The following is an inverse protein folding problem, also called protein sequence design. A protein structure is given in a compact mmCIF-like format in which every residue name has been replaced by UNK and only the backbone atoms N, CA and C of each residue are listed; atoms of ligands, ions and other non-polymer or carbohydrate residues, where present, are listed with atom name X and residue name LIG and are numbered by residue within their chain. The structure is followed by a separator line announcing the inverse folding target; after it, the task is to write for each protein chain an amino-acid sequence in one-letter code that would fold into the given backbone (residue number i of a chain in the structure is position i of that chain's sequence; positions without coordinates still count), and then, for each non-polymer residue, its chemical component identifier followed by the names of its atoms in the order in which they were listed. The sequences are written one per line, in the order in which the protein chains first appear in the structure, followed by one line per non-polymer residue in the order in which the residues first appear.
data_IF_730170565028
#
_entry.id   IF_730170565028
#
_cell.length_a   1.000
_cell.length_b   1.000
_cell.length_c   1.000
_cell.angle_alpha   90.00
_cell.angle_beta   90.00
_cell.angle_gamma   90.00
#
_symmetry.space_group_name_H-M   'P 1'
#
loop_
_entity.id
_entity.type
_entity.pdbx_description
1 polymer ?
#
# COMPACT_ATOMS: atom_id res chain seq x y z
N UNK A 1 -19.91 -16.80 16.55
CA UNK A 1 -20.56 -16.88 15.06
C UNK A 1 -22.01 -16.85 15.46
N UNK A 2 -22.39 -15.16 15.47
CA UNK A 2 -23.86 -14.66 15.93
C UNK A 2 -24.53 -14.73 14.74
N UNK A 3 -25.50 -15.84 14.77
CA UNK A 3 -26.92 -16.04 13.91
C UNK A 3 -27.42 -14.38 13.52
N UNK A 4 -27.05 -14.20 12.30
CA UNK A 4 -28.15 -13.37 11.71
C UNK A 4 -29.85 -13.71 12.07
N UNK A 5 -30.30 -13.12 12.99
CA UNK A 5 -32.03 -14.11 13.38
C UNK A 5 -32.88 -13.99 12.29
N UNK A 6 -32.06 -15.06 11.54
CA UNK A 6 -32.88 -15.54 10.32
C UNK A 6 -33.83 -15.87 10.28
N UNK A 7 -34.83 -15.84 11.75
CA UNK A 7 -35.99 -16.13 11.89
C UNK A 7 -36.72 -14.87 11.72
N UNK A 8 -36.38 -13.80 11.96
CA UNK A 8 -36.67 -12.60 12.13
C UNK A 8 -36.44 -11.84 10.96
N UNK A 9 -35.44 -12.12 9.79
CA UNK A 9 -35.35 -11.87 8.47
C UNK A 9 -36.22 -12.80 7.23
N UNK A 10 -36.63 -13.85 8.10
CA UNK A 10 -37.29 -15.00 7.44
C UNK A 10 -38.90 -14.25 7.35
N UNK A 11 -39.23 -13.51 8.52
CA UNK A 11 -40.64 -13.02 9.26
C UNK A 11 -40.72 -11.91 8.21
N UNK A 12 -40.00 -11.02 8.07
CA UNK A 12 -39.61 -9.66 7.62
C UNK A 12 -40.01 -9.95 5.64
N UNK A 13 -39.11 -11.17 5.32
CA UNK A 13 -39.45 -10.89 4.22
C UNK A 13 -40.62 -11.25 3.62
N UNK A 14 -41.01 -12.88 4.30
CA UNK A 14 -42.80 -13.32 4.19
C UNK A 14 -43.58 -11.91 4.55
N UNK A 15 -43.50 -11.15 5.43
CA UNK A 15 -44.13 -9.97 5.50
C UNK A 15 -44.22 -9.38 4.21
N UNK A 16 -43.19 -8.62 3.80
CA UNK A 16 -43.13 -8.29 2.58
C UNK A 16 -43.97 -8.82 1.26
N UNK A 17 -43.52 -10.29 1.11
CA UNK A 17 -44.12 -10.59 -0.03
C UNK A 17 -45.99 -11.30 0.18
N UNK A 18 -46.23 -11.51 1.26
CA UNK A 18 -47.75 -11.03 2.17
C UNK A 18 -48.21 -10.10 1.49
N UNK A 19 -47.55 -9.30 2.04
CA UNK A 19 -48.64 -7.59 2.14
C UNK A 19 -48.45 -7.28 -0.06
N UNK A 20 -47.92 -8.07 -0.90
CA UNK A 20 -47.61 -8.08 -2.15
C UNK A 20 -48.50 -8.92 -3.14
N UNK A 21 -49.16 -9.52 -2.07
CA UNK A 21 -50.29 -10.45 -2.93
C UNK A 21 -51.68 -10.17 -2.89
N UNK A 22 -51.63 -9.09 -1.63
CA UNK A 22 -52.94 -7.85 -1.34
C UNK A 22 -52.89 -6.67 -2.34
N UNK A 23 -51.38 -6.17 -2.69
CA UNK A 23 -51.74 -4.91 -3.35
C UNK A 23 -51.01 -4.88 -4.35
N UNK A 24 -51.54 -4.28 -5.24
CA UNK A 24 -51.26 -4.69 -7.06
C UNK A 24 -49.92 -3.86 -7.27
N UNK A 25 -49.11 -4.77 -8.21
CA UNK A 25 -47.59 -4.40 -8.69
C UNK A 25 -47.28 -3.07 -8.17
N UNK A 26 -46.19 -3.33 -6.73
CA UNK A 26 -44.83 -2.39 -6.90
C UNK A 26 -43.82 -2.29 -7.16
N UNK A 27 -43.16 -1.61 -8.14
CA UNK A 27 -42.11 -1.65 -8.70
C UNK A 27 -40.92 -2.10 -8.22
N UNK A 28 -40.47 -2.63 -9.12
CA UNK A 28 -39.09 -3.82 -8.62
C UNK A 28 -37.68 -2.91 -7.64
N UNK A 29 -38.18 -1.35 -8.36
CA UNK A 29 -37.05 -1.48 -7.22
C UNK A 29 -37.62 -1.00 -5.71
N UNK A 30 -38.54 -0.62 -5.85
CA UNK A 30 -39.51 -0.39 -4.28
C UNK A 30 -39.16 -1.58 -3.69
N UNK A 31 -39.25 -3.05 -4.05
CA UNK A 31 -38.95 -4.29 -3.52
C UNK A 31 -37.48 -4.00 -2.96
N UNK A 32 -36.85 -4.19 -3.68
CA UNK A 32 -35.38 -4.04 -3.71
C UNK A 32 -34.87 -3.03 -3.07
N UNK A 33 -35.15 -1.96 -2.34
CA UNK A 33 -35.22 -0.95 -1.51
C UNK A 33 -35.46 -1.53 -0.31
N UNK A 34 -37.23 -2.24 -0.03
CA UNK A 34 -37.27 -2.49 1.25
C UNK A 34 -37.05 -4.01 1.47
N UNK A 35 -36.50 -4.55 0.54
CA UNK A 35 -35.57 -5.98 1.21
C UNK A 35 -34.36 -5.49 1.63
N UNK A 36 -33.76 -4.85 0.95
CA UNK A 36 -32.27 -4.35 1.20
C UNK A 36 -32.20 -3.47 2.97
N UNK A 37 -33.55 -3.26 2.39
CA UNK A 37 -34.08 -2.12 4.11
C UNK A 37 -33.97 -3.53 5.35
N UNK A 38 -35.01 -4.51 5.23
CA UNK A 38 -35.02 -5.63 5.93
C UNK A 38 -33.87 -6.43 6.23
N UNK A 39 -32.72 -6.65 5.01
CA UNK A 39 -32.09 -7.27 5.46
C UNK A 39 -30.73 -6.20 6.15
N UNK A 40 -30.61 -4.99 6.05
CA UNK A 40 -29.73 -4.10 6.74
C UNK A 40 -30.50 -3.77 7.85
N UNK A 41 -31.80 -3.87 8.57
CA UNK A 41 -32.16 -4.15 10.28
C UNK A 41 -32.27 -5.43 10.56
N UNK A 42 -32.13 -6.43 9.52
CA UNK A 42 -31.33 -7.60 10.86
C UNK A 42 -30.21 -7.77 10.58
N UNK A 43 -29.41 -7.10 10.04
CA UNK A 43 -28.08 -6.99 10.10
C UNK A 43 -27.37 -6.07 11.72
N UNK A 44 -27.89 -4.92 11.25
CA UNK A 44 -28.09 -3.85 12.46
C UNK A 44 -28.10 -4.17 13.77
N UNK A 45 -29.04 -5.53 13.84
CA UNK A 45 -29.17 -5.49 15.36
C UNK A 45 -27.74 -6.65 15.91
N UNK A 46 -27.41 -6.81 15.66
CA UNK A 46 -26.32 -7.70 16.23
C UNK A 46 -24.75 -7.31 16.07
N UNK A 47 -24.54 -5.72 15.98
CA UNK A 47 -22.93 -5.60 16.88
C UNK A 47 -22.60 -4.66 17.90
N UNK A 48 -23.06 -4.72 19.25
CA UNK A 48 -22.11 -4.20 20.11
C UNK A 48 -20.81 -4.19 19.45
N UNK A 49 -19.87 -2.99 19.62
CA UNK A 49 -18.67 -2.78 19.70
C UNK A 49 -18.00 -4.23 20.38
N UNK A 50 -17.10 -4.92 19.98
CA UNK A 50 -16.36 -6.29 20.75
C UNK A 50 -15.27 -5.85 20.21
N UNK A 51 -14.09 -6.47 21.05
CA UNK A 51 -12.58 -6.64 21.50
C UNK A 51 -12.36 -8.01 20.54
N UNK A 52 -11.42 -7.80 19.46
CA UNK A 52 -11.01 -8.80 18.50
C UNK A 52 -9.74 -8.47 18.33
N UNK A 53 -9.03 -9.80 17.82
CA UNK A 53 -8.29 -9.79 17.13
C UNK A 53 -8.39 -10.29 15.72
N UNK A 54 -7.42 -8.83 14.73
CA UNK A 54 -7.97 -8.84 13.80
C UNK A 54 -6.11 -8.80 13.12
N UNK A 55 -6.14 -9.30 11.51
CA UNK A 55 -5.06 -9.09 10.47
C UNK A 55 -5.41 -7.94 9.57
N UNK A 56 -4.49 -6.52 9.66
CA UNK A 56 -4.83 -5.59 9.05
C UNK A 56 -4.22 -5.85 8.11
N UNK A 57 -4.61 -5.37 6.72
CA UNK A 57 -3.42 -5.31 5.48
C UNK A 57 -4.15 -3.84 4.98
N UNK A 58 -2.97 -3.21 4.65
CA UNK A 58 -2.90 -1.60 4.01
C UNK A 58 -1.87 -1.54 2.90
N UNK A 59 -2.67 -1.03 1.60
CA UNK A 59 -2.16 -0.99 0.32
C UNK A 59 -1.98 0.02 0.06
N UNK A 60 -0.86 0.65 -0.48
CA UNK A 60 -1.24 1.81 -0.77
C UNK A 60 0.05 1.96 -2.57
N UNK A 61 -0.78 3.11 -3.37
CA UNK A 61 0.17 3.16 -5.18
C UNK A 61 1.48 4.45 -4.45
N UNK A 62 2.53 3.84 -5.19
CA UNK A 62 3.69 4.02 -4.59
C UNK A 62 3.77 5.38 -5.97
N UNK A 63 4.02 7.18 -5.78
CA UNK A 63 4.29 7.56 -6.90
C UNK A 63 2.98 8.08 -7.59
N UNK A 64 1.62 8.03 -7.27
CA UNK A 64 0.41 7.74 -7.73
C UNK A 64 0.28 9.53 -7.98
N UNK A 65 0.32 10.31 -6.89
CA UNK A 65 0.32 11.36 -7.50
C UNK A 65 1.26 12.31 -8.68
N UNK A 66 2.35 11.92 -8.91
CA UNK A 66 2.90 12.38 -9.74
C UNK A 66 2.62 11.43 -10.98
N UNK A 67 2.09 10.36 -11.15
CA UNK A 67 1.46 10.37 -12.36
C UNK A 67 0.01 10.17 -12.62
N UNK A 68 -0.73 10.72 -11.69
CA UNK A 68 -1.65 11.30 -11.49
C UNK A 68 -2.15 12.88 -12.30
N UNK A 69 -0.91 13.62 -12.25
CA UNK A 69 -0.62 14.68 -12.46
C UNK A 69 -0.36 14.69 -14.61
N UNK A 70 0.15 13.26 -15.32
CA UNK A 70 0.11 13.45 -16.12
C UNK A 70 -1.07 12.81 -17.16
N UNK A 71 -2.01 12.16 -16.54
CA UNK A 71 -2.60 11.60 -17.17
C UNK A 71 -4.50 12.86 -16.69
N UNK A 72 -5.16 12.37 -17.89
CA UNK A 72 -6.75 13.20 -17.08
C UNK A 72 -7.49 12.74 -16.10
N UNK A 73 -8.05 13.54 -15.04
CA UNK A 73 -8.72 12.17 -14.50
C UNK A 73 -9.67 11.04 -14.58
N UNK A 74 -10.19 11.42 -15.56
CA UNK A 74 -11.23 10.18 -17.07
C UNK A 74 -9.89 8.82 -16.22
N UNK A 75 -9.24 9.15 -17.04
CA UNK A 75 -8.04 7.84 -17.38
C UNK A 75 -7.51 7.38 -15.68
N UNK A 76 -7.31 8.49 -15.22
CA UNK A 76 -6.73 8.23 -14.17
C UNK A 76 -7.74 7.23 -13.05
N UNK A 77 -9.24 7.36 -13.02
CA UNK A 77 -10.36 6.83 -12.48
C UNK A 77 -10.52 5.60 -13.46
N UNK A 78 -10.59 5.06 -14.49
CA UNK A 78 -10.07 3.98 -15.34
C UNK A 78 -9.09 3.09 -14.37
N UNK A 79 -8.00 3.65 -14.51
CA UNK A 79 -7.10 2.92 -13.84
C UNK A 79 -6.78 2.46 -12.70
N UNK A 80 -7.64 3.26 -11.74
CA UNK A 80 -7.89 3.16 -10.14
C UNK A 80 -8.65 1.68 -10.55
N UNK A 81 -10.06 1.94 -11.27
CA UNK A 81 -10.86 1.36 -10.83
C UNK A 81 -10.74 -0.48 -11.39
N UNK A 82 -9.45 -0.21 -12.27
CA UNK A 82 -9.49 -1.82 -12.72
C UNK A 82 -8.13 -2.28 -11.47
N UNK A 83 -7.52 -1.49 -11.37
CA UNK A 83 -6.46 -2.06 -9.89
C UNK A 83 -7.90 -2.34 -8.62
N UNK A 84 -8.59 -1.30 -8.18
CA UNK A 84 -9.68 -1.98 -7.11
C UNK A 84 -10.69 -3.27 -7.82
N UNK A 85 -11.13 -3.27 -8.42
CA UNK A 85 -11.51 -4.41 -8.98
C UNK A 85 -10.76 -5.71 -8.62
N UNK A 86 -9.89 -5.87 -9.42
CA UNK A 86 -8.73 -6.69 -9.12
C UNK A 86 -8.55 -6.94 -7.47
N UNK A 87 -7.84 -6.20 -7.16
CA UNK A 87 -7.30 -6.01 -5.97
C UNK A 87 -8.96 -6.69 -4.99
N UNK A 88 -9.98 -6.22 -4.82
CA UNK A 88 -11.16 -6.52 -4.15
C UNK A 88 -11.40 -8.28 -4.69
N UNK A 89 -10.98 -8.45 -6.09
CA UNK A 89 -11.18 -9.87 -6.25
C UNK A 89 -10.74 -11.19 -5.41
N UNK A 90 -9.73 -10.24 -5.10
CA UNK A 90 -8.33 -11.00 -4.17
C UNK A 90 -8.32 -11.56 -3.06
N UNK A 91 -8.88 -9.55 -2.38
CA UNK A 91 -9.39 -9.85 -0.73
C UNK A 91 -10.23 -10.72 -1.02
N UNK A 92 -11.43 -10.48 -1.00
CA UNK A 92 -12.40 -11.18 -0.85
C UNK A 92 -12.23 -13.06 -1.19
N UNK A 93 -11.54 -13.24 -2.40
CA UNK A 93 -11.71 -14.56 -2.50
C UNK A 93 -10.48 -15.24 -0.56
N UNK A 94 -9.70 -14.81 -0.40
CA UNK A 94 -8.98 -14.74 0.79
C UNK A 94 -9.48 -14.70 2.02
N UNK A 95 -11.06 -14.32 2.20
CA UNK A 95 -12.21 -14.44 3.14
C UNK A 95 -11.66 -13.08 3.84
N UNK A 96 -10.67 -11.82 3.19
CA UNK A 96 -10.95 -10.43 3.65
C UNK A 96 -11.92 -9.75 3.33
N UNK A 97 -12.21 -8.79 4.23
CA UNK A 97 -13.24 -7.49 4.26
C UNK A 97 -12.38 -6.32 4.11
N UNK A 98 -13.11 -5.53 3.15
CA UNK A 98 -12.69 -4.09 2.35
C UNK A 98 -13.50 -3.75 3.38
N UNK A 99 -12.49 -2.90 4.28
CA UNK A 99 -13.11 -1.80 5.14
C UNK A 99 -13.26 -0.37 4.42
N UNK A 100 -12.30 -0.01 3.93
CA UNK A 100 -12.77 1.29 3.06
C UNK A 100 -11.44 1.38 1.70
N UNK A 101 -11.58 2.44 0.95
CA UNK A 101 -10.83 2.80 0.00
C UNK A 101 -10.54 4.46 0.78
N UNK A 102 -9.47 4.85 0.54
CA UNK A 102 -8.68 6.01 0.68
C UNK A 102 -7.43 6.48 -0.39
N UNK A 103 -8.17 7.37 -1.15
CA UNK A 103 -7.67 7.76 -2.54
C UNK A 103 -7.39 6.49 -3.41
N UNK A 104 -6.28 5.97 -3.23
CA UNK A 104 -5.49 5.27 -3.73
C UNK A 104 -4.78 3.41 -3.04
N UNK A 105 -5.58 4.46 -1.50
CA UNK A 105 -5.53 2.90 -0.47
C UNK A 105 -6.02 2.24 -0.53
N UNK A 106 -5.82 1.13 0.18
CA UNK A 106 -7.25 0.00 0.58
C UNK A 106 -6.82 -0.20 2.08
N UNK A 107 -7.97 -0.56 2.76
CA UNK A 107 -7.90 -0.92 3.88
C UNK A 107 -8.53 -2.62 4.11
N UNK A 108 -8.04 -3.59 4.34
CA UNK A 108 -8.85 -4.81 4.26
C UNK A 108 -8.29 -5.42 5.84
N UNK A 109 -9.21 -5.97 6.02
CA UNK A 109 -9.43 -6.64 7.50
C UNK A 109 -9.55 -7.94 7.12
N UNK A 110 -8.82 -8.78 7.82
CA UNK A 110 -8.79 -10.75 7.92
C UNK A 110 -9.38 -10.99 10.00
N UNK A 111 -10.63 -11.48 9.99
CA UNK A 111 -10.59 -11.78 11.22
C UNK A 111 -12.27 -10.59 12.08
N UNK A 112 -12.37 -10.26 10.90
CA UNK A 112 -13.77 -8.72 11.11
C UNK A 112 -14.17 -8.74 9.49
N UNK A 113 -15.82 -9.04 9.93
CA UNK A 113 -16.42 -9.42 11.08
C UNK A 113 -16.72 -10.54 11.30
N UNK A 114 -16.16 -11.59 10.23
CA UNK A 114 -16.09 -13.12 10.97
C UNK A 114 -14.58 -13.21 10.83
N UNK A 115 -14.29 -13.84 12.43
CA UNK A 115 -12.88 -14.26 12.57
C UNK A 115 -12.90 -16.11 12.04
N UNK A 116 -11.81 -16.29 11.59
CA UNK A 116 -11.01 -17.33 11.20
C UNK A 116 -10.44 -17.79 11.99
N UNK A 117 -9.40 -18.99 11.74
CA UNK A 117 -8.48 -19.28 12.55
C UNK A 117 -7.15 -19.65 11.92
N UNK A 118 -7.43 -18.98 10.30
CA UNK A 118 -5.83 -18.87 9.48
C UNK A 118 -6.47 -17.49 8.84
N UNK A 119 -6.86 -16.25 9.58
CA UNK A 119 -6.84 -14.67 8.99
C UNK A 119 -5.52 -14.74 8.84
N UNK A 120 -4.41 -15.03 9.74
CA UNK A 120 -3.27 -14.18 9.13
C UNK A 120 -2.34 -15.14 7.77
N UNK A 121 -2.68 -16.48 7.72
CA UNK A 121 -2.66 -17.18 6.74
C UNK A 121 -3.16 -16.58 5.12
N UNK A 122 -4.03 -16.04 5.81
CA UNK A 122 -5.28 -15.70 4.61
C UNK A 122 -4.56 -14.55 3.71
N UNK A 123 -4.17 -13.42 4.85
CA UNK A 123 -3.60 -12.27 4.78
C UNK A 123 -2.33 -12.11 4.27
N UNK A 124 -0.94 -12.51 4.47
CA UNK A 124 -0.30 -13.04 3.82
C UNK A 124 -0.21 -13.44 2.61
N UNK A 125 -1.34 -14.15 2.41
CA UNK A 125 -0.98 -15.03 0.70
C UNK A 125 -1.96 -14.03 -0.05
N UNK A 126 -3.14 -13.28 0.45
CA UNK A 126 -3.49 -12.21 -0.08
C UNK A 126 -2.61 -11.07 -0.49
N UNK A 127 -1.46 -10.51 0.25
CA UNK A 127 -0.68 -9.91 -0.06
C UNK A 127 0.21 -9.86 -0.99
N UNK A 128 0.99 -11.09 -1.05
CA UNK A 128 1.28 -11.67 -2.01
C UNK A 128 0.81 -12.13 -3.23
N UNK A 129 -0.24 -12.25 -3.31
CA UNK A 129 -1.14 -12.56 -5.08
C UNK A 129 -1.47 -11.22 -5.10
N UNK A 130 -1.86 -10.39 -4.60
CA UNK A 130 -1.66 -8.60 -4.73
C UNK A 130 -1.11 -8.59 -5.87
N UNK A 131 0.70 -8.50 -5.28
CA UNK A 131 1.88 -8.18 -5.51
C UNK A 131 2.00 -8.74 -7.13
N UNK A 132 1.36 -10.13 -6.71
CA UNK A 132 1.85 -10.84 -8.80
C UNK A 132 1.06 -9.87 -9.48
N UNK A 133 -0.13 -9.56 -8.86
CA UNK A 133 -1.38 -9.10 -9.74
C UNK A 133 -1.31 -7.58 -10.27
N UNK A 134 -0.07 -7.40 -9.68
CA UNK A 134 0.14 -5.93 -10.39
C UNK A 134 1.08 -6.20 -11.48
N UNK A 135 1.53 -7.30 -11.76
CA UNK A 135 2.18 -7.38 -13.30
C UNK A 135 1.09 -7.23 -14.12
N UNK A 136 -0.29 -8.10 -13.72
CA UNK A 136 -0.64 -8.16 -14.96
C UNK A 136 -2.02 -6.68 -15.21
N UNK A 137 -1.99 -5.92 -13.88
CA UNK A 137 -2.31 -4.35 -13.99
C UNK A 137 -1.55 -3.31 -15.02
N UNK A 138 -0.30 -3.54 -15.05
CA UNK A 138 1.20 -2.85 -15.49
C UNK A 138 0.80 -3.39 -17.01
N UNK A 139 0.69 -4.17 -17.37
CA UNK A 139 0.31 -4.92 -19.01
C UNK A 139 -0.74 -4.34 -19.45
N UNK A 140 -1.98 -4.23 -19.20
CA UNK A 140 -2.92 -3.91 -19.18
C UNK A 140 -2.60 -2.51 -19.10
N UNK A 141 -1.92 -1.55 -18.40
CA UNK A 141 -1.83 -0.08 -18.47
C UNK A 141 -0.75 0.35 -19.44
N UNK A 142 0.11 -0.68 -19.92
CA UNK A 142 1.06 -0.25 -20.85
C UNK A 142 -0.10 -0.24 -22.68
N UNK A 143 -0.63 -1.23 -22.28
CA UNK A 143 -1.45 -1.50 -23.62
C UNK A 143 -2.25 -0.22 -23.92
N UNK A 144 -2.63 0.42 -22.62
CA UNK A 144 -3.32 2.14 -22.72
C UNK A 144 -2.64 3.00 -22.71
N UNK A 145 -1.13 2.99 -22.67
CA UNK A 145 -0.51 4.10 -22.90
C UNK A 145 -0.18 4.44 -21.29
N UNK A 146 -0.53 4.38 -20.34
CA UNK A 146 -0.63 4.67 -19.03
C UNK A 146 1.10 4.28 -18.46
N UNK A 147 1.45 4.87 -17.31
CA UNK A 147 2.69 4.85 -16.36
C UNK A 147 2.08 3.02 -15.52
N UNK A 148 3.49 2.24 -15.69
CA UNK A 148 3.56 1.57 -14.40
C UNK A 148 2.93 2.01 -12.96
N UNK A 149 2.28 1.19 -12.42
CA UNK A 149 1.62 1.49 -10.99
C UNK A 149 2.62 0.47 -10.37
N UNK A 150 2.92 0.86 -9.14
CA UNK A 150 3.45 0.21 -8.10
C UNK A 150 3.26 0.09 -6.10
N UNK A 151 2.71 -0.58 -6.16
CA UNK A 151 1.94 -0.92 -4.37
C UNK A 151 2.80 -1.55 -3.44
N UNK A 152 3.03 -0.52 -2.55
CA UNK A 152 3.11 -0.89 -1.07
C UNK A 152 2.07 -1.53 -0.47
N UNK A 153 2.28 -2.73 0.72
CA UNK A 153 1.52 -3.27 1.62
C UNK A 153 2.35 -3.45 2.72
N UNK A 154 1.55 -2.74 3.98
CA UNK A 154 1.45 -3.04 5.32
C UNK A 154 1.00 -3.73 6.17
N UNK A 155 0.96 -5.03 7.06
CA UNK A 155 0.55 -5.58 7.66
C UNK A 155 0.91 -5.57 8.92
N UNK A 156 -0.32 -5.45 9.66
CA UNK A 156 -0.39 -5.62 11.16
C UNK A 156 -1.46 -6.40 11.58
N UNK A 157 -1.54 -7.42 12.97
CA UNK A 157 -2.02 -8.32 13.69
C UNK A 157 -2.36 -8.01 14.80
N UNK A 158 -3.18 -7.81 15.74
CA UNK A 158 -3.39 -7.02 17.16
C UNK A 158 -5.05 -7.29 17.26
N UNK A 159 -5.37 -7.08 18.59
CA UNK A 159 -6.11 -6.96 18.91
C UNK A 159 -7.26 -5.04 18.90
N UNK A 160 -8.36 -4.98 18.82
CA UNK A 160 -8.93 -3.90 18.21
C UNK A 160 -10.31 -3.79 18.38
N UNK A 161 -11.01 -2.61 18.89
CA UNK A 161 -12.38 -2.51 18.61
C UNK A 161 -12.80 -2.56 16.87
N UNK A 162 -13.93 -3.79 17.45
CA UNK A 162 -14.48 -3.67 15.60
C UNK A 162 -16.17 -3.46 15.92
N UNK A 163 -16.58 -2.85 14.86
CA UNK A 163 -18.32 -2.69 15.45
C UNK A 163 -18.24 -1.37 13.94
N UNK A 164 -19.79 -0.55 14.82
CA UNK A 164 -20.92 -0.08 13.74
C UNK A 164 -20.19 0.91 14.28
N UNK A 165 -19.28 2.29 13.30
CA UNK A 165 -19.36 3.59 13.51
C UNK A 165 -19.42 4.68 13.02
N UNK A 166 -20.90 5.53 13.77
CA UNK A 166 -21.06 6.56 13.37
C UNK A 166 -22.61 6.90 13.67
N UNK A 167 -22.99 7.70 12.99
CA UNK A 167 -24.24 8.04 13.22
C UNK A 167 -25.66 7.41 13.20
N UNK A 168 -27.01 7.45 13.49
CA UNK A 168 -27.79 6.60 13.14
C UNK A 168 -28.40 6.98 11.71
N UNK A 169 -28.26 7.87 10.48
CA UNK A 169 -28.21 8.40 9.63
C UNK A 169 -26.96 8.19 8.95
N UNK A 170 -25.72 7.62 9.01
CA UNK A 170 -24.59 6.63 8.58
C UNK A 170 -23.85 6.59 9.38
N UNK A 171 -23.82 4.75 9.13
CA UNK A 171 -22.55 4.30 9.83
C UNK A 171 -22.18 3.22 8.88
N UNK A 172 -20.56 3.08 9.33
CA UNK A 172 -19.97 2.09 9.08
C UNK A 172 -19.46 0.62 9.74
N UNK A 173 -19.00 -0.41 9.35
CA UNK A 173 -18.72 -1.36 10.13
C UNK A 173 -17.28 -1.09 9.73
N UNK A 174 -16.08 -1.05 10.93
CA UNK A 174 -14.81 -0.46 11.26
C UNK A 174 -13.98 -0.90 12.32
N UNK A 175 -12.80 -0.72 12.41
CA UNK A 175 -12.21 -1.08 13.44
C UNK A 175 -10.95 0.04 13.97
N UNK A 176 -11.21 0.19 14.99
CA UNK A 176 -10.84 1.09 16.08
C UNK A 176 -9.37 0.72 17.01
N UNK A 177 -8.44 1.29 17.18
CA UNK A 177 -7.13 0.85 17.93
C UNK A 177 -5.93 1.43 17.65
N UNK A 178 -5.01 1.27 18.03
CA UNK A 178 -3.55 1.90 17.94
C UNK A 178 -2.88 0.57 16.78
N UNK A 179 -3.56 -0.64 16.61
CA UNK A 179 -2.69 -1.72 15.97
C UNK A 179 -3.16 -1.00 14.38
N UNK A 180 -4.77 -0.50 13.87
CA UNK A 180 -4.52 0.30 13.20
C UNK A 180 -3.72 1.48 12.44
N UNK A 181 -3.40 2.16 13.49
CA UNK A 181 -2.25 3.21 13.15
C UNK A 181 -1.05 2.66 13.19
N UNK A 182 -0.79 1.65 13.61
CA UNK A 182 0.39 0.58 13.47
C UNK A 182 0.68 0.16 11.82
N UNK A 183 -0.61 -0.25 11.34
CA UNK A 183 -0.79 -0.94 10.17
C UNK A 183 -0.30 0.53 9.41
N UNK A 184 -0.96 1.32 9.36
CA UNK A 184 -0.53 2.44 8.45
C UNK A 184 0.76 2.86 8.44
N UNK A 185 1.46 3.12 9.63
CA UNK A 185 3.25 3.18 9.92
C UNK A 185 3.72 1.97 9.33
N UNK A 186 3.64 0.68 9.14
CA UNK A 186 3.96 -0.29 8.85
C UNK A 186 4.08 -0.30 6.73
N UNK A 187 2.63 0.25 6.32
CA UNK A 187 2.58 0.34 5.13
C UNK A 187 3.45 1.50 5.00
N UNK A 188 3.71 2.90 5.12
CA UNK A 188 3.96 4.04 4.96
C UNK A 188 5.27 3.63 4.32
N UNK A 189 6.30 2.65 5.40
CA UNK A 189 7.63 2.36 5.09
C UNK A 189 7.82 1.06 4.16
N UNK A 190 6.97 0.46 3.66
CA UNK A 190 6.93 -0.10 2.18
C UNK A 190 7.35 0.68 1.01
N UNK A 191 8.26 0.02 0.34
CA UNK A 191 9.03 0.44 -0.90
C UNK A 191 7.85 -0.13 -2.04
N UNK A 192 8.60 0.10 -3.12
CA UNK A 192 7.55 0.01 -4.44
C UNK A 192 7.50 -1.67 -4.60
N UNK A 193 6.32 -2.69 -4.61
CA UNK A 193 6.65 -4.44 -4.71
C UNK A 193 6.86 -4.68 -3.10
N UNK A 194 6.63 -3.74 -2.51
CA UNK A 194 7.41 -4.38 -0.78
C UNK A 194 5.96 -5.04 0.11
N UNK A 195 6.08 -5.94 0.68
CA UNK A 195 5.04 -6.51 1.52
C UNK A 195 5.99 -6.20 3.00
N UNK A 196 5.52 -5.55 4.27
CA UNK A 196 6.48 -5.41 5.30
C UNK A 196 4.85 -5.73 6.50
N UNK A 197 6.07 -6.67 7.56
CA UNK A 197 5.19 -7.14 8.45
C UNK A 197 5.37 -6.02 9.80
N UNK A 198 4.48 -6.27 10.71
CA UNK A 198 4.52 -5.89 11.75
C UNK A 198 5.51 -6.61 12.38
N UNK A 199 6.56 -6.59 14.31
CA UNK A 199 7.24 -7.71 14.66
C UNK A 199 5.83 -8.78 15.44
N UNK A 200 5.31 -8.16 15.54
CA UNK A 200 3.95 -9.06 16.06
C UNK A 200 3.34 -9.80 14.80
N UNK A 201 3.13 -9.48 13.93
CA UNK A 201 2.60 -10.21 12.93
C UNK A 201 3.64 -11.32 12.22
N UNK A 202 4.58 -10.92 12.16
CA UNK A 202 5.89 -11.89 11.90
C UNK A 202 6.49 -13.10 12.96
N UNK A 203 6.12 -12.74 14.42
CA UNK A 203 6.02 -13.86 15.42
C UNK A 203 5.02 -14.63 15.33
N UNK A 204 3.49 -14.27 14.58
CA UNK A 204 2.53 -15.35 14.67
C UNK A 204 2.58 -16.21 13.35
N UNK A 205 3.56 -15.96 12.73
CA UNK A 205 3.76 -16.26 11.02
C UNK A 205 5.31 -16.76 11.09
N UNK A 206 5.99 -16.46 11.33
CA UNK A 206 7.67 -17.22 11.14
C UNK A 206 7.95 -18.41 10.51
N UNK A 207 6.96 -19.07 10.30
CA UNK A 207 7.06 -20.96 11.04
C UNK A 207 6.48 -21.20 9.90
N UNK A 208 5.61 -20.59 8.95
CA UNK A 208 5.34 -20.52 7.80
C UNK A 208 5.74 -19.79 6.64
N UNK A 209 6.28 -18.38 6.91
CA UNK A 209 7.24 -17.74 6.00
C UNK A 209 8.96 -17.36 5.74
N UNK A 210 9.12 -16.99 5.09
CA UNK A 210 10.50 -16.28 4.41
C UNK A 210 10.08 -15.19 4.37
N UNK A 211 11.17 -14.27 4.88
CA UNK A 211 11.61 -12.97 4.89
C UNK A 211 13.39 -12.18 4.81
N UNK A 212 12.74 -10.81 4.16
CA UNK A 212 14.03 -10.97 4.09
C UNK A 212 15.05 -9.54 4.97
N UNK A 213 15.38 -8.81 4.84
CA UNK A 213 16.07 -7.77 6.00
C UNK A 213 15.04 -7.13 6.93
N UNK A 214 15.49 -7.00 8.08
CA UNK A 214 15.18 -6.42 8.99
C UNK A 214 15.01 -4.90 8.98
N UNK A 215 14.05 -3.77 9.19
CA UNK A 215 13.94 -2.82 9.17
C UNK A 215 13.54 -2.39 10.61
N UNK A 216 14.84 -1.54 11.67
CA UNK A 216 14.43 -1.37 12.54
C UNK A 216 14.49 0.37 12.17
N UNK A 217 13.29 0.85 13.11
CA UNK A 217 12.64 2.11 12.23
C UNK A 217 12.22 2.81 13.85
N UNK A 218 12.18 4.42 13.91
CA UNK A 218 11.78 4.84 15.18
C UNK A 218 10.02 5.40 14.61
N UNK A 219 9.33 5.21 15.07
CA UNK A 219 8.10 5.52 15.04
C UNK A 219 7.46 6.67 15.54
N UNK A 220 7.48 7.75 15.34
CA UNK A 220 6.51 9.00 16.29
C UNK A 220 5.07 8.06 16.87
N UNK A 221 5.06 8.59 17.77
CA UNK A 221 4.70 7.86 19.45
C UNK A 221 4.59 6.83 20.22
N UNK A 222 5.65 6.01 19.63
CA UNK A 222 6.54 4.98 20.25
C UNK A 222 7.94 5.20 20.86
N UNK A 223 7.66 4.39 21.98
CA UNK A 223 9.05 4.50 22.86
C UNK A 223 9.87 3.15 22.29
N UNK A 224 10.53 3.59 22.14
CA UNK A 224 11.71 2.69 21.50
C UNK A 224 11.66 2.33 19.47
N UNK A 225 12.41 1.72 19.10
CA UNK A 225 11.97 1.21 17.78
C UNK A 225 11.30 0.05 17.81
N UNK A 226 10.84 0.14 16.20
CA UNK A 226 9.78 -0.92 15.48
C UNK A 226 10.26 -1.70 14.51
N UNK A 227 10.39 -2.94 14.87
CA UNK A 227 11.19 -3.49 13.96
C UNK A 227 9.93 -4.42 12.96
N UNK A 228 10.51 -3.85 11.54
CA UNK A 228 9.53 -5.05 10.50
C UNK A 228 10.37 -5.59 9.46
N UNK A 229 9.11 -6.80 8.87
CA UNK A 229 10.25 -7.65 8.06
C UNK A 229 9.24 -7.97 6.64
N UNK A 230 10.29 -7.81 5.78
CA UNK A 230 10.24 -8.27 4.60
C UNK A 230 9.39 -9.22 4.22
N UNK A 231 8.06 -9.88 3.88
CA UNK A 231 7.57 -11.07 3.53
C UNK A 231 7.88 -11.35 1.97
N UNK A 232 8.60 -12.59 1.72
CA UNK A 232 9.56 -13.22 0.76
C UNK A 232 8.47 -13.94 -0.20
N UNK A 233 8.06 -15.15 1.47
CA UNK A 233 7.30 -15.96 0.56
C UNK A 233 6.05 -16.70 2.03
N UNK A 234 5.33 -17.45 1.46
CA UNK A 234 4.34 -17.99 2.85
C UNK A 234 4.55 -19.66 2.29
N UNK A 235 4.14 -20.47 2.89
CA UNK A 235 3.79 -21.89 2.44
C UNK A 235 2.31 -21.75 2.77
N UNK A 236 1.69 -20.77 3.26
CA UNK A 236 0.01 -21.12 3.93
C UNK A 236 -0.44 -20.44 3.35
N UNK A 237 -1.98 -20.55 3.30
CA UNK A 237 -2.29 -21.64 2.72
C UNK A 237 -1.73 -22.60 1.47
N UNK A 238 -1.39 -21.93 0.83
CA UNK A 238 -0.13 -23.01 -0.32
C UNK A 238 0.83 -22.18 -0.47
N UNK A 239 1.69 -22.79 -1.09
CA UNK A 239 2.98 -21.84 -1.13
C UNK A 239 3.26 -20.63 -2.27
N UNK A 240 3.83 -19.96 -2.00
CA UNK A 240 3.70 -18.26 -2.69
C UNK A 240 4.60 -17.80 -2.46
N UNK A 241 5.43 -16.85 -3.53
CA UNK A 241 6.76 -16.34 -3.10
C UNK A 241 6.25 -14.86 -4.03
N UNK A 242 6.18 -13.85 -3.19
CA UNK A 242 6.55 -12.34 -3.15
C UNK A 242 7.29 -11.86 -5.01
N UNK A 243 6.93 -11.71 -5.94
CA UNK A 243 7.67 -11.23 -7.11
C UNK A 243 8.92 -10.34 -6.61
N UNK A 244 10.16 -10.39 -7.31
CA UNK A 244 10.87 -10.11 -6.67
C UNK A 244 11.32 -8.53 -7.19
N UNK A 245 11.65 -7.62 -6.82
CA UNK A 245 11.33 -6.69 -6.70
C UNK A 245 13.41 -5.81 -7.55
N UNK A 246 13.01 -5.38 -8.50
CA UNK A 246 13.83 -5.76 -9.86
C UNK A 246 15.05 -4.75 -8.96
N UNK A 247 15.12 -4.20 -8.08
CA UNK A 247 16.06 -3.22 -7.14
C UNK A 247 17.61 -3.70 -7.33
N UNK A 248 17.92 -4.85 -7.24
CA UNK A 248 19.41 -5.46 -7.03
C UNK A 248 20.43 -6.20 -8.90
N UNK A 249 19.31 -6.22 -9.43
CA UNK A 249 19.89 -6.37 -11.07
C UNK A 249 20.55 -4.92 -11.83
N UNK A 250 20.37 -3.67 -11.48
CA UNK A 250 20.85 -2.75 -12.05
C UNK A 250 22.59 -2.23 -11.92
N UNK A 251 23.53 -1.75 -12.73
CA UNK A 251 24.86 -1.10 -11.94
C UNK A 251 24.58 -0.34 -11.66
N UNK A 252 26.14 -0.23 -10.67
CA UNK A 252 26.48 1.45 -9.57
C UNK A 252 27.32 1.91 -10.53
N UNK A 253 26.99 3.04 -10.81
CA UNK A 253 27.90 3.33 -11.18
C UNK A 253 28.45 4.79 -10.51
N UNK A 254 30.08 4.84 -9.52
CA UNK A 254 30.46 5.97 -9.22
C UNK A 254 30.07 7.61 -10.12
N UNK A 255 30.14 8.50 -9.61
CA UNK A 255 29.93 9.45 -10.29
C UNK A 255 29.54 10.80 -8.63
N UNK A 256 30.36 12.15 -9.26
CA UNK A 256 30.66 12.80 -8.49
C UNK A 256 29.48 14.31 -9.21
N UNK A 257 28.32 14.10 -8.93
CA UNK A 257 26.97 15.51 -9.09
C UNK A 257 26.17 16.53 -8.12
N UNK A 258 26.10 17.59 -8.22
CA UNK A 258 25.56 18.52 -7.67
C UNK A 258 23.78 17.84 -8.13
N UNK A 259 23.00 17.64 -7.10
CA UNK A 259 21.72 17.88 -6.47
C UNK A 259 21.20 18.67 -5.96
N UNK A 260 19.92 18.73 -6.21
CA UNK A 260 18.63 19.95 -5.12
C UNK A 260 18.04 18.79 -4.75
N UNK A 261 17.18 19.02 -3.42
CA UNK A 261 16.06 18.21 -2.90
C UNK A 261 15.71 18.71 -1.92
N UNK A 262 14.12 18.58 -2.02
CA UNK A 262 13.39 18.96 -0.54
C UNK A 262 12.88 17.63 -0.04
N UNK A 263 12.90 18.06 1.06
CA UNK A 263 11.95 16.70 2.21
C UNK A 263 10.52 16.93 2.20
N UNK A 264 10.15 16.16 2.04
CA UNK A 264 8.43 16.03 2.24
C UNK A 264 7.94 15.96 3.84
N UNK A 265 6.81 16.08 4.13
CA UNK A 265 5.85 15.76 5.28
C UNK A 265 4.56 15.43 4.94
N UNK A 266 4.47 14.24 5.17
CA UNK A 266 3.86 13.03 4.55
C UNK A 266 3.77 13.42 2.97
N UNK A 267 2.36 13.57 2.17
CA UNK A 267 2.43 13.69 0.37
C UNK A 267 3.41 15.41 -0.11
N UNK A 268 3.32 16.40 1.04
CA UNK A 268 3.31 17.58 0.77
C UNK A 268 4.90 18.01 0.99
N UNK A 269 5.64 18.37 -0.24
CA UNK A 269 6.75 18.77 -0.36
C UNK A 269 7.21 20.12 0.18
N UNK A 270 8.06 19.95 1.24
CA UNK A 270 8.60 21.26 1.97
C UNK A 270 9.27 22.46 0.94
N UNK A 271 8.41 23.72 1.52
CA UNK A 271 9.25 24.67 0.37
C UNK A 271 10.71 24.99 0.57
N UNK A 272 11.84 23.98 1.52
CA UNK A 272 13.18 24.30 1.76
C UNK A 272 13.82 23.63 0.46
N UNK A 273 14.54 23.94 -0.04
CA UNK A 273 15.17 23.18 -0.70
C UNK A 273 16.69 23.41 -0.53
N UNK A 274 17.51 22.32 -0.19
CA UNK A 274 18.97 22.03 -0.15
C UNK A 274 19.78 21.33 -0.83
N UNK A 275 21.29 21.86 -1.30
CA UNK A 275 21.93 21.34 -2.15
C UNK A 275 22.46 19.86 -1.30
N UNK A 276 23.30 18.97 -2.26
CA UNK A 276 24.02 17.63 -2.17
C UNK A 276 24.70 17.39 -3.49
N UNK A 277 25.28 16.36 -2.74
CA UNK A 277 25.59 15.58 -3.72
C UNK A 277 25.54 14.06 -4.34
N UNK A 278 25.55 13.65 -5.51
CA UNK A 278 25.59 12.40 -5.53
C UNK A 278 26.68 11.56 -5.68
N UNK A 279 27.11 10.65 -5.23
CA UNK A 279 28.01 9.68 -4.84
C UNK A 279 28.00 8.68 -6.01
N UNK A 280 26.87 7.96 -5.96
CA UNK A 280 26.39 6.89 -7.07
C UNK A 280 25.05 7.08 -7.60
N UNK A 281 25.00 6.04 -8.82
CA UNK A 281 23.49 6.44 -9.23
C UNK A 281 23.14 4.94 -9.49
N UNK A 282 22.31 4.29 -9.40
CA UNK A 282 21.73 3.06 -9.90
C UNK A 282 20.39 3.32 -10.99
N UNK A 283 19.61 2.31 -11.76
CA UNK A 283 18.34 2.77 -12.05
C UNK A 283 17.60 3.19 -11.14
N UNK A 284 17.52 2.24 -9.83
CA UNK A 284 16.51 2.64 -8.44
C UNK A 284 16.82 3.21 -7.76
N UNK A 285 17.79 3.96 -7.79
CA UNK A 285 18.25 4.91 -6.91
C UNK A 285 20.05 5.19 -6.87
N UNK A 286 19.91 6.30 -5.86
CA UNK A 286 21.47 6.91 -5.29
C UNK A 286 21.92 7.06 -4.01
N UNK A 287 23.31 7.22 -4.35
CA UNK A 287 23.91 6.93 -2.82
C UNK A 287 24.45 8.79 -2.71
N UNK A 288 23.73 9.71 -1.84
CA UNK A 288 23.41 10.83 -2.06
C UNK A 288 24.46 11.37 -0.40
N UNK A 289 25.26 12.29 -0.88
CA UNK A 289 25.93 13.36 0.58
C UNK A 289 25.08 14.56 0.97
N UNK A 290 24.29 14.49 1.89
CA UNK A 290 23.60 15.78 2.28
C UNK A 290 24.71 16.51 3.15
N UNK A 291 24.58 17.82 3.57
CA UNK A 291 24.92 18.73 4.34
C UNK A 291 23.71 18.86 5.86
N UNK A 292 22.89 18.53 5.35
CA UNK A 292 21.27 18.20 7.15
C UNK A 292 21.22 17.10 7.23
N UNK A 293 20.37 16.35 7.94
CA UNK A 293 20.29 15.76 8.52
C UNK A 293 18.90 15.06 7.56
N UNK A 294 18.90 14.19 7.23
CA UNK A 294 17.40 13.73 6.81
C UNK A 294 17.15 12.75 7.37
N UNK A 295 15.76 12.06 8.29
CA UNK A 295 15.73 11.12 8.88
C UNK A 295 15.26 9.95 8.02
N UNK A 296 16.10 8.53 8.63
CA UNK A 296 16.01 7.18 8.30
C UNK A 296 14.57 7.06 7.35
N UNK A 297 14.20 6.81 6.80
CA UNK A 297 12.95 6.00 5.93
C UNK A 297 11.86 7.64 5.25
N UNK A 298 12.94 8.86 5.10
CA UNK A 298 12.23 10.05 5.08
C UNK A 298 11.78 10.08 3.46
N UNK A 299 10.68 10.55 2.90
CA UNK A 299 10.81 10.78 1.51
C UNK A 299 11.11 12.15 1.29
N UNK A 300 11.97 11.92 0.10
CA UNK A 300 12.53 13.34 -0.52
C UNK A 300 12.18 13.81 -1.98
N UNK A 301 12.17 14.83 -2.34
CA UNK A 301 11.84 15.45 -4.07
C UNK A 301 13.21 15.32 -4.35
N UNK A 302 13.57 15.06 -5.58
CA UNK A 302 15.04 15.45 -5.95
C UNK A 302 15.03 15.57 -7.52
N UNK A 303 15.68 16.89 -7.53
CA UNK A 303 16.41 17.86 -9.01
C UNK A 303 17.69 17.07 -9.16
N UNK A 304 17.73 16.56 -10.41
CA UNK A 304 19.52 16.12 -10.78
C UNK A 304 19.42 16.90 -12.09
N UNK A 305 20.55 17.54 -12.20
CA UNK A 305 21.00 17.67 -13.97
C UNK A 305 22.18 16.55 -14.21
N UNK A 306 21.77 15.54 -15.61
CA UNK A 306 22.97 14.87 -15.92
C UNK A 306 23.19 15.69 -17.25
N UNK A 307 23.96 16.89 -16.80
CA UNK A 307 24.88 17.66 -18.16
C UNK A 307 25.49 16.67 -19.23
N UNK A 308 25.92 15.19 -18.89
CA UNK A 308 26.05 14.49 -20.29
C UNK A 308 25.30 14.34 -20.86
N UNK A 309 24.40 14.39 -20.70
CA UNK A 309 22.78 13.94 -21.72
C UNK A 309 22.33 15.48 -22.16
N UNK A 310 22.12 16.86 -21.22
CA UNK A 310 21.49 17.60 -21.51
C UNK A 310 20.20 18.03 -20.97
N UNK A 311 19.92 17.10 -20.11
CA UNK A 311 18.40 16.46 -19.33
C UNK A 311 18.62 17.05 -17.90
N UNK A 312 17.52 17.69 -17.62
CA UNK A 312 17.60 18.27 -16.38
C UNK A 312 16.10 17.37 -15.53
N UNK A 313 16.45 16.93 -14.86
CA UNK A 313 15.26 15.88 -13.95
C UNK A 313 14.74 16.26 -12.47
N UNK A 314 13.47 16.97 -12.92
CA UNK A 314 13.18 17.58 -11.47
C UNK A 314 11.74 16.73 -10.33
N UNK A 315 11.35 15.76 -11.24
CA UNK A 315 10.30 15.14 -10.39
C UNK A 315 10.50 13.42 -10.19
N UNK A 316 11.78 13.59 -9.50
CA UNK A 316 11.95 12.04 -8.84
C UNK A 316 11.63 12.12 -7.19
N UNK A 317 11.29 11.14 -6.84
CA UNK A 317 11.10 10.87 -5.90
C UNK A 317 11.50 9.76 -5.22
N UNK A 318 12.15 10.03 -3.60
CA UNK A 318 13.14 8.79 -3.31
C UNK A 318 12.57 8.81 -1.39
N UNK A 319 12.77 7.19 -1.55
CA UNK A 319 12.90 7.55 -0.04
C UNK A 319 14.27 7.25 0.68
N UNK A 320 14.73 8.02 1.91
CA UNK A 320 16.25 8.10 2.33
C UNK A 320 16.17 6.08 3.19
N UNK A 321 16.84 5.11 2.83
CA UNK A 321 16.81 3.81 3.13
C UNK A 321 17.34 3.79 4.44
N UNK A 322 18.86 4.26 4.48
CA UNK A 322 19.58 4.67 5.44
C UNK A 322 20.13 6.06 5.67
N UNK A 323 20.92 6.36 6.67
CA UNK A 323 21.78 7.57 6.69
C UNK A 323 22.69 7.08 8.15
N UNK A 324 24.14 7.69 7.36
CA UNK A 324 25.09 7.28 8.69
C UNK A 324 25.56 9.25 8.54
N UNK A 325 26.34 9.43 10.09
CA UNK A 325 26.77 10.31 9.81
C UNK A 325 28.71 10.40 9.34
N UNK A 326 29.64 11.25 8.75
CA UNK A 326 30.78 11.10 8.16
C UNK A 326 31.46 12.93 8.52
N UNK A 327 31.52 13.17 10.03
CA UNK A 327 32.07 14.32 10.16
C UNK A 327 30.88 15.34 10.11
N UNK A 328 30.55 16.25 9.79
CA UNK A 328 29.48 17.37 8.97
C UNK A 328 28.32 17.02 8.04
N UNK A 329 28.40 16.26 7.73
CA UNK A 329 27.74 15.41 6.44
C UNK A 329 26.80 14.02 6.95
N UNK A 330 26.03 13.87 6.06
CA UNK A 330 25.07 12.77 6.10
C UNK A 330 25.37 12.17 4.80
N UNK A 331 25.56 10.80 5.02
CA UNK A 331 25.80 9.78 3.62
C UNK A 331 24.24 8.61 3.80
N UNK A 332 23.15 9.19 2.76
CA UNK A 332 22.30 8.39 2.58
C UNK A 332 22.07 7.86 1.24
N UNK A 333 21.62 6.61 1.51
CA UNK A 333 21.08 6.07 0.43
C UNK A 333 19.75 5.86 0.15
N UNK A 334 19.83 5.80 -1.31
CA UNK A 334 17.95 6.03 -1.39
C UNK A 334 17.72 5.23 -2.21
N UNK A 335 15.88 5.21 -3.06
CA UNK A 335 15.96 4.36 -3.75
C UNK A 335 13.99 5.34 -4.01
N UNK A 336 13.83 4.77 -5.04
CA UNK A 336 13.13 5.91 -5.90
C UNK A 336 11.68 5.48 -6.08
N UNK A 337 10.98 6.10 -5.37
CA UNK A 337 9.13 5.92 -5.17
C UNK A 337 8.67 6.09 -6.15
N UNK A 338 8.86 7.52 -6.75
CA UNK A 338 8.83 7.80 -8.01
C UNK A 338 9.39 7.98 -8.80
N UNK A 339 9.27 7.84 -10.53
CA UNK A 339 10.41 8.77 -10.98
C UNK A 339 9.22 8.49 -12.51
N UNK A 340 9.78 9.97 -13.47
CA UNK A 340 9.18 9.83 -14.80
C UNK A 340 9.75 8.44 -15.70
N UNK A 341 9.05 7.71 -16.15
CA UNK A 341 9.40 6.93 -17.49
C UNK A 341 10.57 7.56 -18.14
N UNK A 342 10.33 8.60 -18.43
CA UNK A 342 11.36 9.17 -19.69
C UNK A 342 12.50 9.49 -18.27
N UNK A 343 12.27 9.83 -17.55
CA UNK A 343 13.41 10.08 -16.37
C UNK A 343 14.50 8.92 -15.79
N UNK A 344 13.03 7.71 -15.94
CA UNK A 344 14.11 6.59 -15.65
C UNK A 344 14.94 5.80 -16.77
N UNK A 345 14.21 6.54 -18.14
CA UNK A 345 14.93 5.98 -19.51
C UNK A 345 16.69 6.97 -19.54
N UNK A 346 16.58 7.65 -19.25
CA UNK A 346 17.44 8.97 -19.12
C UNK A 346 18.69 8.10 -18.48
N UNK A 347 18.13 8.05 -16.87
CA UNK A 347 18.77 7.54 -15.88
C UNK A 347 19.68 6.15 -16.40
N UNK A 348 18.63 5.20 -17.13
CA UNK A 348 19.22 3.91 -17.29
C UNK A 348 20.30 4.08 -18.33
N UNK A 349 19.95 5.06 -19.75
CA UNK A 349 20.89 5.30 -20.11
C UNK A 349 22.47 5.84 -20.14
N UNK A 350 22.16 6.79 -18.96
CA UNK A 350 23.33 7.33 -18.23
C UNK A 350 24.32 6.31 -18.00
N UNK A 351 23.79 5.35 -17.05
CA UNK A 351 24.39 4.27 -16.32
C UNK A 351 24.95 3.36 -17.03
N UNK A 352 24.19 2.75 -18.11
CA UNK A 352 24.68 2.06 -19.12
C UNK A 352 26.03 2.67 -19.67
N UNK A 353 26.07 4.14 -20.05
CA UNK A 353 27.00 4.43 -21.00
C UNK A 353 28.39 4.26 -20.25
N UNK A 354 28.41 4.47 -18.94
CA UNK A 354 29.56 4.70 -18.06
C UNK A 354 29.38 3.12 -17.59
N UNK A 355 28.99 2.56 -17.60
CA UNK A 355 29.06 0.79 -17.58
C UNK A 355 29.97 0.32 -18.71
N UNK A 356 29.25 0.68 -19.84
CA UNK A 356 30.34 0.77 -21.13
C UNK A 356 31.84 1.21 -21.32
N UNK A 357 31.88 2.64 -21.22
CA UNK A 357 33.02 3.29 -21.26
C UNK A 357 34.05 2.33 -19.91
N UNK A 358 33.66 2.04 -18.83
CA UNK A 358 34.85 1.57 -17.51
C UNK A 358 35.22 0.15 -18.14
N UNK A 359 34.03 -0.66 -19.12
CA UNK A 359 34.70 -1.66 -19.09
C UNK A 359 35.59 -1.92 -20.77
N UNK A 360 35.86 -0.93 -21.51
CA UNK A 360 37.23 -0.59 -22.13
C UNK A 360 38.16 -0.40 -22.02
#
# INVERSE_FOLDING_TARGET
MQEINKDRLVQQLIDLFSARQTSGVADQATLRTQIKDAVNQATVNTQEADHRRVTILLSDLRGFTSVAEKFTALEMVEALNRYFARMSEIIIRYGGTIDKFMGDAIMALFGAPIQRTDDIEAALACAIEMQIAMGEINEANQAHGMAALYMGIGINTGDVVAGHLGSALHSEYTVIGDQVNLASRVEAHSLRGQILLSEHSYLLARHFIETGDVNEVKVKGKKGSVRMYELLSTQRPHPLTAPRREIRNSPRVEVDMALTFQMLQGKAVLPTAHEGRVVDISYGGLYIVSPVPIEPFGDIKIALSLSMLGSDLTEIYAKVLRVNQVGEDYECRTEFTSIDPEAGLIIKEFVDGIVEVNRR
#
